data_IF_995252613408
#
_entry.id   IF_995252613408
#
_cell.length_a   1.000
_cell.length_b   1.000
_cell.length_c   1.000
_cell.angle_alpha   90.00
_cell.angle_beta   90.00
_cell.angle_gamma   90.00
#
_symmetry.space_group_name_H-M   'P 1'
#
loop_
_entity.id
_entity.type
_entity.pdbx_description
1 polymer ?
#
# COMPACT_ATOMS: atom_id res chain seq x y z
N UNK A 1 9.48 15.42 18.12
CA UNK A 1 9.11 14.26 18.14
C UNK A 1 7.63 14.68 17.79
N UNK A 2 7.31 13.51 17.13
CA UNK A 2 5.66 13.28 16.32
C UNK A 2 4.88 12.20 16.82
N UNK A 3 3.67 12.65 17.60
CA UNK A 3 2.75 11.90 17.57
C UNK A 3 1.96 11.04 16.83
N UNK A 4 2.35 9.73 16.37
CA UNK A 4 1.83 9.00 15.42
C UNK A 4 0.71 7.35 15.33
N UNK A 5 -0.32 7.51 14.98
CA UNK A 5 -1.48 6.39 14.92
C UNK A 5 -0.91 5.20 13.72
N UNK A 6 -0.62 4.69 14.36
CA UNK A 6 -0.80 3.49 13.42
C UNK A 6 -1.97 2.28 13.39
N UNK A 7 -2.55 2.63 12.66
CA UNK A 7 -3.74 1.69 12.54
C UNK A 7 -3.86 0.21 11.17
N UNK A 8 -3.46 -0.88 11.90
CA UNK A 8 -3.43 -1.89 11.00
C UNK A 8 -2.08 -2.21 11.37
N UNK A 9 -1.40 -3.05 12.77
CA UNK A 9 -0.33 -3.58 13.09
C UNK A 9 0.25 -5.03 12.63
N UNK A 10 0.14 -5.34 11.03
CA UNK A 10 0.22 -6.17 10.06
C UNK A 10 1.70 -5.34 9.58
N UNK A 11 2.42 -6.41 8.53
CA UNK A 11 3.47 -6.74 8.12
C UNK A 11 3.80 -5.22 7.87
N UNK A 12 2.81 -4.32 6.99
CA UNK A 12 3.63 -3.28 6.88
C UNK A 12 3.34 -1.95 7.91
N UNK A 13 2.54 -1.70 8.37
CA UNK A 13 2.05 -1.30 9.68
C UNK A 13 3.22 -1.20 10.81
N UNK A 14 3.58 -2.40 11.20
CA UNK A 14 4.45 -3.34 12.02
C UNK A 14 5.54 -2.86 11.75
N UNK A 15 6.24 -2.66 10.68
CA UNK A 15 7.16 -2.44 10.05
C UNK A 15 8.03 -0.86 10.33
N UNK A 16 6.75 -0.30 9.67
CA UNK A 16 7.11 1.26 10.03
C UNK A 16 6.67 1.77 11.21
N UNK A 17 5.83 1.78 11.87
CA UNK A 17 5.46 1.52 13.12
C UNK A 17 7.25 1.37 14.21
N UNK A 18 7.22 0.39 13.75
CA UNK A 18 8.64 0.14 14.42
C UNK A 18 10.07 0.74 14.34
N UNK A 19 10.13 1.12 13.10
CA UNK A 19 11.12 1.92 12.80
C UNK A 19 11.14 3.51 13.46
N UNK A 20 9.65 4.36 13.32
CA UNK A 20 9.44 5.21 14.04
C UNK A 20 9.34 5.39 15.38
N UNK A 21 9.31 3.97 16.12
CA UNK A 21 9.36 4.33 17.48
C UNK A 21 10.56 4.21 17.68
N UNK A 22 11.60 3.19 17.48
CA UNK A 22 12.84 2.89 17.31
C UNK A 22 13.63 4.26 16.80
N UNK A 23 13.15 5.61 16.15
CA UNK A 23 13.84 6.70 15.80
C UNK A 23 13.26 7.60 16.92
N UNK A 24 12.80 7.23 17.89
CA UNK A 24 12.32 8.36 19.06
C UNK A 24 10.80 8.90 18.89
N UNK A 25 9.68 8.74 17.73
CA UNK A 25 8.49 9.12 17.83
C UNK A 25 7.77 8.13 19.04
N UNK A 26 6.62 9.31 19.24
CA UNK A 26 5.66 8.94 20.11
C UNK A 26 4.60 8.08 18.94
N UNK A 27 5.04 6.47 19.03
CA UNK A 27 3.84 5.57 18.25
C UNK A 27 3.29 4.99 18.62
N UNK A 28 1.89 4.76 19.08
CA UNK A 28 0.91 4.44 19.36
C UNK A 28 0.60 3.30 17.93
N UNK A 29 0.00 1.88 18.50
CA UNK A 29 -0.83 1.03 17.10
C UNK A 29 -1.93 0.49 17.83
N UNK A 30 -3.38 1.15 16.87
CA UNK A 30 -4.38 0.66 17.11
C UNK A 30 -4.54 -0.52 16.32
N UNK A 31 -4.86 -1.79 17.08
CA UNK A 31 -4.80 -3.14 16.97
C UNK A 31 -5.77 -3.44 17.94
N UNK A 32 -6.05 -5.24 17.39
CA UNK A 32 -7.45 -5.99 17.86
C UNK A 32 -7.19 -7.62 17.86
N UNK A 33 -7.69 -7.85 19.11
CA UNK A 33 -7.53 -9.28 19.39
C UNK A 33 -6.02 -9.98 19.52
N UNK A 34 -5.76 -11.23 19.19
CA UNK A 34 -4.27 -11.55 19.49
C UNK A 34 -3.29 -10.30 18.82
N UNK A 35 -3.38 -9.68 17.56
CA UNK A 35 -2.14 -8.47 17.70
C UNK A 35 -1.76 -7.72 19.13
N UNK A 36 -3.14 -7.33 18.94
CA UNK A 36 -3.18 -6.22 20.33
C UNK A 36 -2.45 -7.08 21.81
N UNK A 37 -3.06 -8.23 22.17
CA UNK A 37 -2.33 -8.81 23.14
C UNK A 37 -0.87 -9.33 23.01
N UNK A 38 -0.46 -9.10 22.11
CA UNK A 38 0.69 -9.88 21.54
C UNK A 38 1.77 -8.62 21.86
N UNK A 39 0.96 -7.48 21.34
CA UNK A 39 2.52 -5.76 21.33
C UNK A 39 1.95 -5.80 23.06
N UNK A 40 0.94 -5.87 23.63
CA UNK A 40 0.99 -5.37 24.70
C UNK A 40 1.83 -6.29 25.78
N UNK A 41 1.54 -7.54 25.48
CA UNK A 41 2.20 -8.76 26.58
C UNK A 41 4.30 -8.83 26.09
N UNK A 42 4.24 -8.50 25.23
CA UNK A 42 5.80 -8.70 24.57
C UNK A 42 6.24 -8.20 23.88
N UNK A 43 5.69 -6.58 23.55
CA UNK A 43 6.29 -5.87 22.27
C UNK A 43 5.48 -6.06 20.99
N UNK A 44 6.81 -5.11 20.52
CA UNK A 44 6.65 -5.41 18.81
C UNK A 44 7.98 -5.48 18.70
N UNK A 45 8.51 -7.00 17.46
CA UNK A 45 9.32 -7.51 17.18
C UNK A 45 9.93 -7.61 15.09
N UNK A 46 10.87 -7.12 15.10
CA UNK A 46 11.03 -6.99 13.56
C UNK A 46 12.33 -8.15 13.50
N UNK A 47 11.62 -8.92 12.65
CA UNK A 47 12.92 -10.18 12.66
C UNK A 47 13.68 -10.41 10.87
N UNK A 48 14.60 -11.39 10.52
CA UNK A 48 14.33 -11.19 9.23
C UNK A 48 16.19 -10.83 8.92
N UNK A 49 16.02 -10.03 8.11
CA UNK A 49 17.88 -9.08 8.08
C UNK A 49 17.53 -7.95 9.12
N UNK A 50 16.88 -7.81 10.15
CA UNK A 50 17.24 -7.54 10.98
C UNK A 50 16.74 -8.23 12.49
N UNK A 51 16.96 -7.74 13.61
CA UNK A 51 16.46 -8.14 14.93
C UNK A 51 16.62 -7.00 15.52
N UNK A 52 15.01 -6.51 15.67
CA UNK A 52 14.64 -5.12 16.61
C UNK A 52 13.40 -5.56 17.76
N UNK A 53 13.41 -5.51 18.64
CA UNK A 53 12.23 -5.42 19.89
C UNK A 53 12.26 -4.37 20.26
N UNK A 54 11.40 -3.92 20.57
CA UNK A 54 10.62 -2.56 21.25
C UNK A 54 9.51 -2.61 22.23
N UNK A 55 9.15 -2.38 23.35
CA UNK A 55 7.82 -2.29 23.58
C UNK A 55 6.93 -0.85 23.43
N UNK A 56 5.81 -1.00 23.10
CA UNK A 56 5.14 -0.21 21.77
C UNK A 56 3.82 0.13 23.43
N UNK A 57 3.49 1.15 23.10
CA UNK A 57 1.87 1.61 23.30
C UNK A 57 1.12 0.88 22.32
N UNK A 58 -0.50 0.48 22.34
CA UNK A 58 -1.03 -0.08 21.60
C UNK A 58 -2.84 -0.70 22.45
N UNK A 59 -3.75 0.30 21.59
CA UNK A 59 -4.79 -0.19 22.47
C UNK A 59 -5.83 -0.69 21.18
N UNK A 60 -7.28 -0.86 21.53
CA UNK A 60 -8.29 -0.81 20.17
C UNK A 60 -9.22 -0.10 20.44
N UNK A 61 -9.19 0.92 21.50
CA UNK A 61 -9.64 2.09 21.86
C UNK A 61 -8.96 3.47 21.06
N UNK A 62 -9.13 4.19 20.31
CA UNK A 62 -8.79 5.43 19.80
C UNK A 62 -9.16 7.04 20.54
N UNK A 63 -9.87 6.98 21.58
CA UNK A 63 -10.38 7.69 22.25
C UNK A 63 -9.11 7.67 23.05
N UNK A 64 -8.59 6.84 24.00
CA UNK A 64 -7.61 6.55 24.80
C UNK A 64 -6.62 7.43 24.08
N UNK A 65 -6.37 7.89 22.83
CA UNK A 65 -5.36 8.27 22.21
C UNK A 65 -5.18 9.57 21.79
N UNK A 66 -6.55 9.86 21.28
CA UNK A 66 -6.87 11.62 21.05
C UNK A 66 -5.89 11.56 19.53
N UNK A 67 -6.11 13.26 19.42
CA UNK A 67 -5.38 13.57 18.16
C UNK A 67 -4.35 13.57 17.66
N UNK A 68 -3.75 13.26 16.80
CA UNK A 68 -2.26 12.89 16.42
C UNK A 68 -2.10 13.37 15.53
N UNK A 69 -0.35 13.88 15.15
CA UNK A 69 0.14 14.19 13.93
C UNK A 69 0.06 13.75 12.55
N UNK A 70 0.32 12.67 12.79
CA UNK A 70 0.05 11.39 11.41
C UNK A 70 -0.92 10.23 11.73
N UNK A 71 -2.01 9.83 11.33
CA UNK A 71 -2.12 8.80 11.09
C UNK A 71 -1.35 7.79 9.68
N UNK A 72 -0.33 6.57 10.22
CA UNK A 72 -0.27 5.32 9.45
C UNK A 72 -1.84 4.43 9.19
N UNK A 73 -2.45 4.88 7.35
CA UNK A 73 -3.81 3.50 7.62
C UNK A 73 -2.95 2.26 6.72
N UNK A 74 -2.70 1.26 7.60
CA UNK A 74 -2.16 0.39 7.08
C UNK A 74 -2.92 -0.81 7.28
N UNK A 75 -4.09 -0.65 6.76
CA UNK A 75 -5.15 -2.14 6.48
C UNK A 75 -5.16 -2.51 5.26
N UNK A 76 -5.62 -3.37 5.20
CA UNK A 76 -5.66 -4.27 3.82
C UNK A 76 -6.95 -3.46 2.79
N UNK A 77 -6.69 -3.20 1.85
CA UNK A 77 -7.89 -1.98 1.29
C UNK A 77 -9.51 -2.32 1.68
N UNK A 78 -9.64 -3.14 1.36
CA UNK A 78 -10.97 -3.77 1.43
C UNK A 78 -11.44 -3.54 3.51
N UNK A 79 -10.43 -3.17 4.11
CA UNK A 79 -10.95 -2.54 5.55
C UNK A 79 -10.94 -0.67 5.83
N UNK A 80 -9.91 -0.11 4.63
CA UNK A 80 -10.32 1.24 5.17
C UNK A 80 -11.24 1.94 5.44
N UNK A 81 -12.73 1.59 4.90
CA UNK A 81 -13.65 1.82 4.81
C UNK A 81 -14.04 2.16 6.55
N UNK A 82 -13.89 1.08 6.70
CA UNK A 82 -14.68 0.86 8.50
C UNK A 82 -13.49 0.96 9.44
N UNK A 83 -12.23 0.90 9.17
CA UNK A 83 -11.15 1.63 10.05
C UNK A 83 -11.39 3.70 9.92
N UNK A 84 -11.54 3.62 8.52
CA UNK A 84 -11.70 4.95 8.66
C UNK A 84 -12.95 5.76 9.90
N UNK A 85 -13.98 4.95 9.22
CA UNK A 85 -15.38 4.94 10.24
C UNK A 85 -15.08 4.97 11.88
N UNK A 86 -14.23 4.15 12.22
CA UNK A 86 -14.66 3.43 13.44
C UNK A 86 -13.29 4.15 14.54
N UNK A 87 -12.34 4.75 13.75
CA UNK A 87 -11.49 5.62 14.22
C UNK A 87 -10.68 6.96 14.22
N UNK A 88 -10.56 6.93 12.70
CA UNK A 88 -10.58 8.49 12.48
C UNK A 88 -11.20 9.41 13.20
N UNK A 89 -12.34 9.36 13.58
CA UNK A 89 -13.07 10.65 14.65
C UNK A 89 -12.30 10.84 15.98
N UNK A 90 -11.66 9.97 16.41
CA UNK A 90 -11.10 10.16 17.53
C UNK A 90 -9.31 10.66 17.32
N UNK A 91 -9.01 10.62 16.13
CA UNK A 91 -7.23 10.73 16.05
C UNK A 91 -7.44 11.69 15.32
N UNK A 92 -8.60 12.36 14.32
CA UNK A 92 -7.72 13.33 13.44
C UNK A 92 -7.98 14.68 14.35
N UNK A 93 -7.47 15.77 14.19
CA UNK A 93 -7.24 16.99 14.59
C UNK A 93 -7.53 17.92 13.35
N UNK A 94 -6.81 19.10 13.55
CA UNK A 94 -7.07 20.29 12.57
C UNK A 94 -5.61 19.91 11.45
N UNK A 95 -4.50 19.50 12.14
CA UNK A 95 -3.33 19.75 11.13
C UNK A 95 -3.04 18.00 10.77
N UNK A 96 -3.72 16.89 11.34
CA UNK A 96 -3.50 15.85 11.09
C UNK A 96 -3.17 15.36 9.76
N UNK A 97 -2.15 14.29 9.54
CA UNK A 97 -2.40 14.05 7.92
C UNK A 97 -2.06 12.39 8.42
N UNK A 98 -3.38 11.63 7.49
CA UNK A 98 -3.94 10.39 7.30
C UNK A 98 -3.34 9.72 6.12
N UNK A 99 -1.71 8.85 6.25
CA UNK A 99 -1.24 8.42 4.89
C UNK A 99 -1.34 7.00 5.21
N UNK A 100 -1.81 6.92 3.81
CA UNK A 100 -2.10 5.55 2.95
C UNK A 100 -0.95 5.00 2.56
N UNK A 101 -0.95 3.64 3.02
CA UNK A 101 -0.10 2.51 2.07
C UNK A 101 -0.03 1.54 1.60
N UNK A 102 -1.65 1.34 1.39
CA UNK A 102 -2.37 0.23 0.00
C UNK A 102 -1.80 0.35 -0.74
N UNK A 103 -1.44 -0.50 -1.47
CA UNK A 103 -1.11 -0.39 -3.30
C UNK A 103 -2.82 -0.22 -4.08
N UNK A 104 -2.33 0.16 -5.27
CA UNK A 104 -3.77 1.21 -5.98
C UNK A 104 -3.99 2.15 -5.93
N UNK A 105 -5.09 2.66 -5.91
CA UNK A 105 -5.44 4.64 -5.65
C UNK A 105 -6.13 4.53 -5.14
N UNK A 106 -7.33 3.31 -5.01
CA UNK A 106 -8.85 3.52 -4.21
C UNK A 106 -8.61 4.41 -2.74
N UNK A 107 -7.43 4.00 -2.09
CA UNK A 107 -7.75 4.34 -0.40
C UNK A 107 -7.63 5.57 -0.38
N UNK A 108 -6.56 6.57 -0.60
CA UNK A 108 -6.77 8.26 -0.89
C UNK A 108 -8.16 8.50 -0.77
N UNK A 109 -9.00 8.32 -1.81
CA UNK A 109 -10.38 8.42 -1.94
C UNK A 109 -11.35 8.50 -1.14
N UNK A 110 -11.07 6.98 -0.55
CA UNK A 110 -12.02 6.47 0.67
C UNK A 110 -11.84 7.32 1.79
N UNK A 111 -10.87 7.97 1.92
CA UNK A 111 -10.31 8.52 3.29
C UNK A 111 -10.70 9.70 2.74
N UNK A 112 -10.61 10.35 1.37
CA UNK A 112 -10.87 12.01 1.63
C UNK A 112 -12.85 12.05 1.78
N UNK A 113 -13.36 10.93 1.24
CA UNK A 113 -14.71 11.00 1.37
C UNK A 113 -15.12 10.53 2.96
N UNK A 114 -14.01 10.61 3.86
CA UNK A 114 -14.70 10.11 5.10
C UNK A 114 -14.15 11.21 6.63
N UNK A 115 -13.11 12.26 5.93
CA UNK A 115 -12.35 12.88 6.62
C UNK A 115 -11.73 14.59 5.97
N UNK A 116 -12.14 14.32 4.40
CA UNK A 116 -11.67 15.76 3.59
C UNK A 116 -10.56 15.70 3.19
N UNK A 117 -10.02 15.93 1.63
CA UNK A 117 -8.99 15.75 0.87
C UNK A 117 -7.93 16.56 1.88
N UNK A 118 -7.60 17.46 2.71
CA UNK A 118 -6.82 18.27 3.01
C UNK A 118 -6.11 17.73 4.22
N UNK A 119 -7.20 15.99 4.93
CA UNK A 119 -6.29 15.87 5.93
C UNK A 119 -5.67 14.54 4.97
N UNK A 120 -5.78 14.01 3.98
CA UNK A 120 -5.22 12.86 3.33
C UNK A 120 -4.02 13.15 2.86
N UNK A 121 -2.87 12.52 2.84
CA UNK A 121 -1.50 11.95 2.32
C UNK A 121 -1.13 10.77 1.39
N UNK A 122 -1.50 10.80 0.24
CA UNK A 122 -1.45 9.59 -0.36
C UNK A 122 -0.23 9.29 -0.42
N UNK A 123 0.11 7.78 -0.60
CA UNK A 123 1.50 7.04 0.04
C UNK A 123 1.96 6.37 -0.36
N UNK A 124 2.96 5.92 -1.46
CA UNK A 124 3.48 4.84 -2.01
C UNK A 124 4.94 4.34 -0.63
N UNK A 125 4.26 2.95 -0.73
CA UNK A 125 5.49 1.56 0.28
C UNK A 125 5.93 0.73 -0.84
N UNK A 126 7.26 0.48 -0.43
CA UNK A 126 7.92 -0.48 -0.93
C UNK A 126 8.69 -1.19 0.20
N UNK A 127 7.70 -2.17 0.75
CA UNK A 127 8.58 -2.97 1.98
C UNK A 127 8.55 -4.34 1.59
N UNK A 128 9.50 -5.28 1.80
CA UNK A 128 9.11 -6.39 2.02
C UNK A 128 9.28 -7.34 3.39
N UNK A 129 7.81 -7.43 3.71
CA UNK A 129 7.80 -8.13 4.97
C UNK A 129 6.42 -9.11 4.91
N UNK A 130 6.51 -9.86 5.83
CA UNK A 130 5.37 -10.95 6.42
C UNK A 130 5.01 -10.64 7.60
N UNK A 131 4.12 -10.90 8.12
CA UNK A 131 4.01 -11.57 9.48
C UNK A 131 4.11 -12.64 9.98
N UNK A 132 5.13 -13.20 10.60
CA UNK A 132 5.36 -14.54 11.20
C UNK A 132 4.94 -14.85 12.39
N UNK A 133 3.92 -14.38 13.88
CA UNK A 133 3.03 -14.35 14.29
C UNK A 133 2.66 -12.99 14.91
N UNK A 134 1.83 -12.84 15.52
CA UNK A 134 1.18 -11.84 15.72
C UNK A 134 2.51 -11.15 16.52
N UNK A 135 2.61 -9.49 16.83
CA UNK A 135 3.40 -8.88 17.20
C UNK A 135 5.09 -8.96 16.59
N UNK A 136 5.09 -10.28 15.45
CA UNK A 136 6.43 -10.43 14.81
C UNK A 136 6.22 -10.24 13.54
N UNK A 137 7.21 -9.11 13.05
CA UNK A 137 7.20 -9.21 11.20
C UNK A 137 8.21 -9.49 11.03
N UNK A 138 8.38 -10.47 9.78
CA UNK A 138 9.40 -10.91 9.22
C UNK A 138 10.17 -10.16 8.10
N UNK A 139 11.25 -9.13 8.33
CA UNK A 139 11.76 -8.46 6.99
C UNK A 139 12.33 -8.98 6.30
N UNK A 140 11.93 -9.57 5.05
CA UNK A 140 12.32 -10.16 3.90
C UNK A 140 13.79 -9.28 3.36
N UNK A 141 13.97 -8.50 3.18
CA UNK A 141 14.88 -7.35 2.96
C UNK A 141 14.32 -6.61 1.59
N UNK A 142 15.05 -6.12 0.53
CA UNK A 142 14.41 -5.49 -0.55
C UNK A 142 14.75 -3.63 0.02
N UNK A 143 13.36 -3.31 -0.91
CA UNK A 143 13.83 -1.58 -0.68
C UNK A 143 12.85 -1.32 0.66
N UNK A 144 13.42 -0.26 1.67
CA UNK A 144 12.57 0.10 2.81
C UNK A 144 12.40 1.95 2.67
N UNK A 145 10.98 1.76 2.02
CA UNK A 145 10.77 3.66 1.32
C UNK A 145 9.19 3.00 1.57
N UNK A 146 9.01 4.87 1.78
CA UNK A 146 7.85 5.41 2.03
C UNK A 146 7.28 6.90 1.07
N UNK A 147 7.21 7.05 0.42
CA UNK A 147 7.05 8.20 -0.52
C UNK A 147 5.54 8.77 -0.23
N UNK A 148 5.62 9.97 0.45
CA UNK A 148 4.21 10.75 0.77
C UNK A 148 4.02 11.55 0.27
N UNK A 149 3.40 12.21 -0.06
CA UNK A 149 2.16 13.58 -0.88
C UNK A 149 1.51 14.30 0.50
N UNK A 150 0.47 15.49 -0.39
CA UNK A 150 -0.85 15.78 -0.17
C UNK A 150 -1.88 15.82 -1.34
N UNK A 151 -2.92 15.98 -1.13
CA UNK A 151 -3.84 15.43 -2.01
C UNK A 151 -3.53 16.36 -3.67
N UNK A 152 -3.24 17.72 -3.16
CA UNK A 152 -2.80 19.07 -4.17
C UNK A 152 -1.60 18.50 -4.39
N UNK A 153 -0.26 18.20 -3.73
CA UNK A 153 0.77 18.30 -4.15
C UNK A 153 1.71 19.49 -3.22
N UNK A 154 0.97 20.33 -2.48
CA UNK A 154 1.63 21.31 -1.53
C UNK A 154 2.29 20.48 -0.30
N UNK A 155 3.05 21.49 0.12
CA UNK A 155 4.12 21.38 1.09
C UNK A 155 3.37 21.65 2.31
N UNK A 156 2.69 20.78 3.14
CA UNK A 156 2.72 21.38 4.54
C UNK A 156 3.96 21.11 5.66
N UNK A 157 3.55 21.94 7.05
CA UNK A 157 4.66 21.75 8.15
C UNK A 157 4.61 20.40 8.45
N UNK A 158 3.29 19.68 8.62
CA UNK A 158 3.07 18.11 9.07
C UNK A 158 3.80 17.15 7.76
N UNK A 159 3.69 17.32 6.86
CA UNK A 159 4.18 16.51 5.75
C UNK A 159 6.03 16.81 5.50
N UNK A 160 6.27 17.78 6.10
CA UNK A 160 8.09 18.05 5.91
C UNK A 160 8.36 17.47 7.30
N UNK A 161 7.60 17.51 8.26
CA UNK A 161 8.20 17.14 9.60
C UNK A 161 8.03 15.44 9.40
N UNK A 162 6.89 14.85 8.72
CA UNK A 162 6.57 13.47 8.64
C UNK A 162 7.98 12.94 7.89
N UNK A 163 8.19 13.30 6.75
CA UNK A 163 9.27 12.99 5.83
C UNK A 163 10.67 13.15 6.45
N UNK A 164 10.99 13.95 7.77
CA UNK A 164 12.04 13.93 8.25
C UNK A 164 12.03 12.85 9.05
N UNK A 165 10.86 12.62 9.86
CA UNK A 165 11.00 11.38 10.49
C UNK A 165 11.30 9.83 10.09
N UNK A 166 10.71 9.85 8.44
CA UNK A 166 11.23 8.83 7.96
C UNK A 166 12.49 8.89 8.03
N UNK A 167 13.05 9.51 7.65
CA UNK A 167 14.41 9.28 7.17
C UNK A 167 15.40 9.39 8.29
N UNK A 168 15.16 9.85 9.69
CA UNK A 168 15.35 9.71 11.16
C UNK A 168 15.23 8.36 11.33
N UNK A 169 14.67 7.46 11.17
CA UNK A 169 13.93 5.83 11.35
C UNK A 169 14.47 5.09 10.60
N UNK A 170 15.55 6.07 8.95
CA UNK A 170 16.19 4.91 7.87
C UNK A 170 14.77 4.49 7.33
N UNK A 171 14.13 5.58 7.28
CA UNK A 171 13.34 4.84 6.19
C UNK A 171 13.58 5.60 4.82
N UNK A 172 13.73 5.07 3.65
CA UNK A 172 13.72 6.22 2.67
C UNK A 172 12.52 6.71 2.02
N UNK A 173 12.96 8.02 1.97
CA UNK A 173 11.88 8.91 1.14
C UNK A 173 12.33 9.90 0.70
N UNK A 174 11.46 10.11 -0.36
CA UNK A 174 11.93 11.27 -1.43
C UNK A 174 10.81 12.49 -1.72
N UNK A 175 11.23 12.78 -1.32
CA UNK A 175 10.12 14.62 -1.95
C UNK A 175 10.13 14.72 -3.67
N UNK A 176 8.78 14.25 -3.74
CA UNK A 176 8.18 13.79 -4.98
C UNK A 176 7.61 15.26 -5.11
N UNK A 177 7.50 15.96 -6.42
CA UNK A 177 6.39 16.92 -6.95
C UNK A 177 5.35 16.56 -7.44
N UNK A 178 5.01 15.39 -7.59
CA UNK A 178 3.89 15.08 -7.61
C UNK A 178 3.53 13.59 -7.49
N UNK A 179 2.76 13.73 -6.44
CA UNK A 179 2.65 11.80 -5.53
C UNK A 179 1.62 11.11 -6.32
N UNK A 180 0.77 12.05 -7.21
CA UNK A 180 0.14 10.59 -8.04
C UNK A 180 0.56 10.57 -9.01
N UNK A 181 1.32 11.34 -9.80
CA UNK A 181 1.94 10.35 -10.86
C UNK A 181 3.07 9.57 -10.18
N UNK A 182 3.88 9.19 -9.03
CA UNK A 182 4.19 8.16 -8.40
C UNK A 182 3.61 7.22 -8.22
N UNK A 183 2.51 7.35 -8.20
CA UNK A 183 1.21 6.06 -7.49
C UNK A 183 0.99 5.96 -8.72
N UNK A 184 0.41 5.95 -10.31
CA UNK A 184 0.62 5.73 -11.00
C UNK A 184 1.97 4.71 -11.71
N UNK A 185 3.04 5.53 -11.10
CA UNK A 185 4.28 4.79 -11.78
C UNK A 185 4.17 3.75 -11.14
N UNK A 186 3.62 2.96 -10.15
CA UNK A 186 3.58 1.76 -8.95
C UNK A 186 2.40 1.69 -9.98
N UNK A 187 1.31 0.90 -10.07
CA UNK A 187 0.01 0.85 -10.24
C UNK A 187 0.91 0.56 -11.34
N UNK A 188 1.15 0.68 -12.43
CA UNK A 188 0.99 0.34 -14.00
C UNK A 188 2.01 -0.44 -14.29
N UNK A 189 2.83 -0.98 -12.65
CA UNK A 189 3.61 -2.78 -12.70
C UNK A 189 3.17 -3.62 -12.14
N UNK A 190 2.65 -3.10 -10.52
CA UNK A 190 2.11 -3.58 -9.69
C UNK A 190 1.03 -5.30 -9.89
N UNK A 191 -0.02 -3.46 -10.14
CA UNK A 191 -1.22 -4.18 -11.01
C UNK A 191 -1.16 -4.74 -11.96
N UNK A 192 -1.09 -5.16 -13.17
CA UNK A 192 -0.25 -6.08 -14.13
C UNK A 192 0.45 -6.71 -13.71
N UNK A 193 1.48 -7.21 -13.56
CA UNK A 193 2.64 -8.29 -12.31
C UNK A 193 1.56 -9.13 -11.97
N UNK A 194 0.70 -8.50 -11.03
CA UNK A 194 -0.30 -9.34 -9.70
C UNK A 194 -0.92 -10.36 -10.18
N UNK A 195 -2.29 -9.79 -11.35
CA UNK A 195 -3.08 -9.83 -11.88
C UNK A 195 -2.46 -11.03 -12.90
N UNK A 196 -1.90 -10.98 -14.44
CA UNK A 196 -1.43 -11.44 -15.01
C UNK A 196 -0.52 -12.69 -14.39
N UNK A 197 0.07 -12.58 -13.78
CA UNK A 197 0.54 -13.33 -12.89
C UNK A 197 -0.57 -14.63 -11.81
N UNK A 198 -1.02 -13.87 -10.96
CA UNK A 198 -2.79 -14.66 -10.77
C UNK A 198 -3.62 -15.43 -12.15
N UNK A 199 -3.97 -15.16 -13.04
CA UNK A 199 -4.13 -15.36 -13.85
C UNK A 199 -4.01 -16.74 -14.87
N UNK A 200 -2.35 -16.43 -14.92
CA UNK A 200 -1.50 -17.19 -15.74
C UNK A 200 -1.38 -18.45 -14.37
N UNK A 201 -1.10 -18.19 -13.50
CA UNK A 201 -0.13 -18.75 -12.16
C UNK A 201 1.14 -19.01 -12.56
N UNK A 202 1.74 -17.84 -13.00
CA UNK A 202 3.15 -17.53 -13.44
C UNK A 202 3.76 -16.28 -12.46
N UNK A 203 5.45 -17.17 -12.57
CA UNK A 203 5.80 -15.66 -11.61
C UNK A 203 6.28 -14.75 -13.46
N UNK A 204 7.40 -13.51 -12.44
CA UNK A 204 7.71 -12.73 -13.25
C UNK A 204 8.34 -13.13 -14.52
N UNK A 205 9.33 -13.71 -14.46
CA UNK A 205 10.16 -14.25 -15.39
C UNK A 205 9.23 -14.69 -17.16
N UNK A 206 8.67 -15.70 -16.16
CA UNK A 206 7.39 -16.00 -17.20
C UNK A 206 6.09 -14.68 -18.10
N UNK A 207 6.27 -14.50 -17.46
CA UNK A 207 5.58 -13.03 -18.14
C UNK A 207 6.41 -12.39 -18.79
N UNK A 208 7.32 -11.92 -18.32
CA UNK A 208 8.40 -11.42 -19.00
C UNK A 208 8.75 -11.78 -20.54
N UNK A 209 8.74 -13.27 -20.27
CA UNK A 209 8.93 -14.38 -21.32
C UNK A 209 7.88 -14.56 -22.19
N UNK A 210 7.53 -16.20 -22.05
CA UNK A 210 6.66 -16.95 -22.46
C UNK A 210 4.67 -16.38 -22.53
N UNK A 211 4.76 -15.27 -21.83
CA UNK A 211 3.82 -14.20 -21.66
C UNK A 211 3.47 -12.69 -22.32
N UNK A 212 4.34 -12.21 -22.40
CA UNK A 212 5.10 -11.00 -22.50
C UNK A 212 3.89 -10.53 -23.41
N UNK A 213 3.19 -10.78 -24.59
CA UNK A 213 2.40 -10.25 -25.40
C UNK A 213 1.08 -9.83 -24.74
N UNK A 214 0.63 -10.38 -23.38
CA UNK A 214 -0.38 -10.18 -22.82
C UNK A 214 -0.45 -9.26 -21.55
N UNK A 215 0.72 -9.78 -20.99
CA UNK A 215 1.83 -8.46 -19.95
C UNK A 215 1.69 -7.41 -20.39
N UNK A 216 2.22 -7.25 -21.32
CA UNK A 216 2.88 -6.08 -22.00
C UNK A 216 1.64 -4.80 -22.68
N UNK A 217 0.71 -5.85 -23.08
CA UNK A 217 -0.99 -5.35 -23.23
C UNK A 217 -1.36 -4.75 -22.20
N UNK A 218 -1.36 -5.39 -20.69
CA UNK A 218 -2.42 -5.18 -20.13
C UNK A 218 -1.09 -3.77 -19.04
N UNK A 219 0.18 -3.48 -19.30
CA UNK A 219 0.91 -2.44 -18.92
C UNK A 219 0.16 -1.29 -20.16
N UNK A 220 0.34 -1.38 -21.36
CA UNK A 220 -0.16 -0.28 -22.03
C UNK A 220 -1.84 0.33 -21.28
N UNK A 221 -2.77 -0.84 -21.47
CA UNK A 221 -4.05 -0.32 -20.88
C UNK A 221 -3.82 0.78 -19.92
N UNK A 222 -2.97 0.23 -18.95
CA UNK A 222 -2.74 0.56 -17.17
C UNK A 222 -2.30 1.90 -17.55
N UNK A 223 -1.43 2.03 -18.65
CA UNK A 223 -0.43 3.74 -18.59
C UNK A 223 -1.51 4.19 -19.52
N UNK A 224 -2.29 4.27 -20.42
CA UNK A 224 -3.12 5.33 -21.06
C UNK A 224 -4.46 5.49 -20.23
N UNK A 225 -5.18 4.58 -18.92
CA UNK A 225 -5.80 5.10 -18.29
C UNK A 225 -4.94 6.27 -17.30
N UNK A 226 -3.85 5.74 -16.77
CA UNK A 226 -2.89 6.75 -15.84
C UNK A 226 -2.55 7.87 -16.84
N UNK A 227 -2.42 8.24 -17.53
CA UNK A 227 -2.32 9.09 -18.40
C UNK A 227 -3.40 10.26 -18.64
N UNK A 228 -4.59 9.34 -18.74
CA UNK A 228 -5.79 10.13 -18.94
C UNK A 228 -6.47 11.07 -17.51
N UNK A 229 -6.10 10.31 -16.57
CA UNK A 229 -6.01 10.83 -15.46
C UNK A 229 -4.96 11.70 -14.82
N UNK A 230 -4.26 11.77 -15.55
CA UNK A 230 -3.19 13.43 -15.79
C UNK A 230 -1.99 13.15 -15.44
N UNK A 231 -1.56 11.81 -14.68
CA UNK A 231 -0.06 11.05 -14.62
C UNK A 231 0.96 11.24 -15.71
N UNK A 232 2.02 12.31 -15.07
CA UNK A 232 3.21 12.73 -16.61
C UNK A 232 3.92 11.78 -16.59
N UNK A 233 3.80 10.90 -17.64
CA UNK A 233 4.70 9.86 -17.98
C UNK A 233 5.61 9.92 -18.61
N UNK A 234 6.85 9.49 -19.08
CA UNK A 234 7.91 9.96 -20.21
C UNK A 234 6.89 8.96 -21.34
N UNK A 235 7.44 9.52 -22.72
CA UNK A 235 6.80 8.78 -24.19
C UNK A 235 7.10 7.01 -24.01
N UNK A 236 7.94 6.78 -22.99
CA UNK A 236 8.67 5.17 -23.59
C UNK A 236 8.25 4.26 -21.74
N UNK A 237 7.55 4.98 -21.31
CA UNK A 237 7.12 4.30 -19.59
C UNK A 237 6.75 2.78 -19.63
N UNK A 238 6.28 2.74 -20.97
CA UNK A 238 5.42 0.87 -20.78
C UNK A 238 7.63 0.12 -21.05
N UNK A 239 8.29 1.03 -21.95
CA UNK A 239 9.60 0.28 -21.91
C UNK A 239 10.07 0.19 -21.17
N UNK A 240 10.71 1.79 -19.92
CA UNK A 240 10.96 1.50 -18.86
C UNK A 240 10.67 0.65 -17.72
N UNK A 241 9.63 0.50 -17.72
CA UNK A 241 8.88 -0.45 -16.71
C UNK A 241 8.89 -1.82 -17.11
N UNK A 242 9.41 -2.48 -17.83
CA UNK A 242 9.30 -3.69 -18.62
C UNK A 242 11.15 -3.97 -18.30
N UNK A 243 11.80 -2.74 -18.59
CA UNK A 243 13.17 -2.73 -18.22
C UNK A 243 13.45 -2.99 -16.89
N UNK A 244 12.51 -2.10 -16.03
CA UNK A 244 12.77 -2.20 -14.19
C UNK A 244 12.43 -3.60 -14.12
N UNK A 245 11.33 -4.15 -14.25
CA UNK A 245 10.91 -5.55 -14.14
C UNK A 245 11.81 -6.71 -14.68
N UNK A 246 12.37 -6.53 -15.66
CA UNK A 246 13.48 -7.66 -15.91
C UNK A 246 15.08 -7.50 -15.37
N UNK A 247 14.79 -6.28 -14.45
CA UNK A 247 16.19 -6.16 -13.31
C UNK A 247 16.20 -6.88 -12.09
N UNK A 248 14.03 -7.21 -11.76
CA UNK A 248 14.11 -7.76 -10.80
C UNK A 248 14.51 -9.64 -10.69
N UNK A 249 13.83 -10.25 -9.42
CA UNK A 249 14.38 -12.05 -9.39
C UNK A 249 13.14 -12.25 -10.52
N UNK A 250 13.68 -12.84 -11.26
CA UNK A 250 12.55 -13.84 -12.26
C UNK A 250 11.64 -14.87 -11.46
N UNK A 251 11.43 -15.28 -10.79
CA UNK A 251 11.05 -15.86 -9.50
C UNK A 251 10.06 -14.99 -8.52
N UNK A 252 10.04 -13.81 -8.62
CA UNK A 252 9.14 -12.84 -7.86
C UNK A 252 7.10 -13.23 -8.10
N UNK A 253 6.80 -12.79 -7.18
CA UNK A 253 5.34 -12.60 -7.52
C UNK A 253 5.25 -11.42 -6.18
N UNK A 254 4.01 -10.93 -6.64
CA UNK A 254 3.49 -9.46 -5.43
C UNK A 254 2.43 -10.75 -4.76
N UNK A 255 2.11 -9.68 -3.49
CA UNK A 255 0.69 -10.21 -3.06
C UNK A 255 -0.21 -10.56 -3.06
N UNK A 256 -0.37 -9.68 -4.07
CA UNK A 256 -1.92 -9.77 -4.26
C UNK A 256 -1.77 -11.17 -4.73
N UNK A 257 -1.04 -11.14 -6.35
CA UNK A 257 -1.27 -12.94 -7.12
C UNK A 257 -0.86 -14.06 -6.00
N UNK A 258 0.27 -13.47 -4.63
CA UNK A 258 -0.28 -14.79 -3.68
C UNK A 258 -1.70 -15.18 -2.87
N UNK A 259 -2.45 -14.14 -2.45
CA UNK A 259 -3.74 -14.14 -1.75
C UNK A 259 -4.84 -14.74 -2.97
N UNK A 260 -4.62 -14.10 -4.06
CA UNK A 260 -5.18 -15.28 -5.00
C UNK A 260 -5.22 -16.39 -5.56
N UNK A 261 -3.97 -17.15 -5.44
CA UNK A 261 -3.46 -18.47 -5.59
C UNK A 261 -4.03 -19.20 -4.41
N UNK A 262 -3.79 -18.40 -3.25
CA UNK A 262 -3.79 -19.39 -2.23
C UNK A 262 -5.43 -18.87 -1.61
N UNK A 263 -6.31 -18.93 -2.66
CA UNK A 263 -7.96 -18.70 -1.94
C UNK A 263 -7.77 -17.76 -0.91
N UNK A 264 -7.25 -16.84 -0.76
CA UNK A 264 -7.77 -15.68 0.87
C UNK A 264 -8.00 -14.67 0.34
N UNK A 265 -8.85 -14.07 0.89
CA UNK A 265 -9.05 -12.57 0.83
C UNK A 265 -7.78 -11.57 0.08
N UNK A 266 -8.30 -11.24 -0.89
CA UNK A 266 -7.23 -10.72 -1.83
C UNK A 266 -7.87 -8.65 -1.80
N UNK A 267 -6.54 -7.99 -2.92
CA UNK A 267 -7.08 -6.60 -3.25
C UNK A 267 -7.77 -6.25 -4.54
N UNK A 268 -8.10 -7.73 -4.73
CA UNK A 268 -8.58 -7.68 -6.62
C UNK A 268 -9.29 -6.36 -6.76
N UNK A 269 -10.11 -5.95 -6.19
CA UNK A 269 -11.11 -4.67 -6.50
C UNK A 269 -10.14 -3.52 -6.63
N UNK A 270 -9.57 -3.49 -5.47
CA UNK A 270 -8.51 -2.37 -5.20
C UNK A 270 -7.85 -1.73 -6.00
N UNK A 271 -7.21 -3.08 -6.95
CA UNK A 271 -5.97 -3.28 -7.78
C UNK A 271 -6.57 -3.23 -9.11
N UNK A 272 -6.54 -4.54 -9.43
CA UNK A 272 -6.82 -4.92 -11.12
C UNK A 272 -8.55 -4.68 -11.33
N UNK A 273 -9.24 -4.91 -10.28
CA UNK A 273 -10.89 -4.66 -10.71
C UNK A 273 -11.49 -2.90 -10.75
N UNK A 274 -10.24 -2.11 -10.09
CA UNK A 274 -10.10 -0.68 -10.20
C UNK A 274 -9.98 -0.17 -11.58
N UNK A 275 -9.34 -1.01 -12.15
CA UNK A 275 -8.50 -0.48 -13.86
C UNK A 275 -9.59 -0.09 -14.72
N UNK A 276 -10.66 -0.93 -15.32
CA UNK A 276 -11.78 -0.94 -15.80
C UNK A 276 -12.50 0.32 -15.76
N UNK A 277 -12.91 0.75 -14.53
CA UNK A 277 -14.10 1.84 -13.91
C UNK A 277 -12.84 3.07 -14.14
N UNK A 278 -11.63 3.23 -13.81
CA UNK A 278 -11.12 4.39 -13.86
C UNK A 278 -10.50 4.57 -15.41
N UNK A 279 -10.84 3.74 -16.67
CA UNK A 279 -10.57 3.85 -17.55
C UNK A 279 -12.15 4.10 -18.35
N UNK A 280 -13.24 3.60 -17.76
CA UNK A 280 -14.85 4.52 -17.81
C UNK A 280 -14.63 5.73 -17.87
N UNK A 281 -14.30 6.43 -16.75
CA UNK A 281 -14.52 7.78 -16.21
C UNK A 281 -13.47 8.44 -17.20
N UNK A 282 -12.47 8.44 -18.21
CA UNK A 282 -12.11 9.05 -18.38
C UNK A 282 -11.81 8.30 -20.31
N UNK A 283 -12.91 7.67 -20.64
CA UNK A 283 -13.15 6.98 -21.83
C UNK A 283 -11.95 6.47 -22.37
N UNK A 284 -11.50 5.77 -21.57
CA UNK A 284 -10.35 4.84 -22.21
C UNK A 284 -10.63 3.02 -21.99
N UNK A 285 -10.80 2.87 -23.25
CA UNK A 285 -11.03 0.91 -23.26
C UNK A 285 -9.85 0.51 -22.74
N UNK A 286 -10.27 -0.70 -21.78
CA UNK A 286 -9.40 -1.55 -21.07
C UNK A 286 -9.38 -3.19 -21.57
N UNK A 287 -10.47 -3.66 -22.68
CA UNK A 287 -10.54 -4.66 -22.85
C UNK A 287 -9.80 -6.10 -22.41
N UNK A 288 -8.56 -5.58 -21.78
CA UNK A 288 -7.31 -6.88 -21.53
C UNK A 288 -7.59 -6.67 -20.44
N UNK A 289 -7.99 -5.48 -19.37
CA UNK A 289 -7.86 -5.71 -17.86
C UNK A 289 -9.55 -5.85 -17.86
N UNK A 290 -10.56 -5.68 -18.16
CA UNK A 290 -11.70 -6.43 -17.73
C UNK A 290 -11.74 -7.73 -18.02
N UNK A 291 -11.09 -8.29 -18.84
CA UNK A 291 -11.67 -9.90 -19.06
C UNK A 291 -10.36 -10.52 -17.82
N UNK A 292 -9.52 -9.89 -17.93
CA UNK A 292 -8.16 -10.33 -16.14
C UNK A 292 -9.50 -9.97 -15.16
N UNK A 293 -9.53 -8.68 -15.03
CA UNK A 293 -10.25 -8.68 -13.33
C UNK A 293 -11.67 -9.57 -13.18
N UNK A 294 -12.48 -9.97 -14.56
CA UNK A 294 -13.49 -10.81 -14.55
C UNK A 294 -13.13 -11.99 -14.13
N UNK A 295 -12.40 -12.53 -14.91
CA UNK A 295 -11.75 -13.92 -14.60
C UNK A 295 -11.19 -13.91 -12.93
N UNK A 296 -10.16 -12.82 -12.60
CA UNK A 296 -10.07 -13.26 -11.59
C UNK A 296 -11.12 -13.37 -10.42
N UNK A 297 -11.83 -12.45 -10.67
CA UNK A 297 -13.71 -12.37 -9.62
C UNK A 297 -14.02 -13.69 -9.51
N UNK A 298 -14.48 -14.13 -10.86
CA UNK A 298 -14.96 -15.79 -11.10
C UNK A 298 -14.08 -16.82 -9.99
N UNK A 299 -12.87 -16.61 -10.14
CA UNK A 299 -12.05 -17.45 -9.08
C UNK A 299 -12.30 -17.29 -7.77
N UNK A 300 -12.52 -16.03 -7.77
CA UNK A 300 -12.18 -15.38 -5.79
C UNK A 300 -13.52 -16.19 -5.30
N UNK A 301 -14.10 -15.95 -6.35
CA UNK A 301 -15.84 -16.30 -5.49
C UNK A 301 -16.07 -17.57 -5.30
N UNK A 302 -15.68 -18.74 -6.63
CA UNK A 302 -15.06 -20.49 -6.59
C UNK A 302 -14.69 -20.75 -5.30
N UNK A 303 -13.57 -19.62 -5.39
CA UNK A 303 -12.58 -20.43 -3.72
C UNK A 303 -12.92 -20.30 -2.63
N UNK A 304 -13.79 -19.16 -2.53
CA UNK A 304 -14.87 -18.51 -1.26
C UNK A 304 -15.89 -19.74 -0.99
N UNK A 305 -16.32 -20.42 -2.07
CA UNK A 305 -17.54 -21.27 -2.22
C UNK A 305 -16.90 -22.40 -1.81
N UNK A 306 -15.75 -22.71 -1.91
CA UNK A 306 -15.21 -24.53 -1.68
C UNK A 306 -14.23 -24.54 0.00
#
# INVERSE_FOLDING_TARGET
MMRIAVIGAGAIGGFYGARLAASGQDVVFIARGATLSALTTNGLRVTGTEDLTLAVQATDDPTEVGPVDVVLMCTKTFQVADAAASYLPALVGPDTLVVTTQNGLQAPFVLADAIGREHVGPGLCRVWTKIAEPGVIDLMGGPQSLVVGTWDNSITPTLTAFRQALRDAGVDTVDTGDIWTALWTKVIHVVPEGAVGALLDAPLGELLGRHLAIFRRCIQEAVAVGRAHGADFPGDIVDQTLAFLSSQDPASTTSFQRDITAGRPSELEAQMGALPGLGDEVGVDTPVCDVIAETLRVRAERDAAA
#
